data_IF_106753292929
#
_entry.id   IF_106753292929
#
_cell.length_a   1.000
_cell.length_b   1.000
_cell.length_c   1.000
_cell.angle_alpha   90.00
_cell.angle_beta   90.00
_cell.angle_gamma   90.00
#
_symmetry.space_group_name_H-M   'P 1'
#
loop_
_entity.id
_entity.type
_entity.pdbx_description
1 polymer ?
#
# COMPACT_ATOMS: atom_id res chain seq x y z
N UNK A 1 21.00 9.67 -32.15
CA UNK A 1 19.53 9.93 -32.13
C UNK A 1 19.78 10.15 -30.24
N UNK A 2 19.24 10.92 -29.96
CA UNK A 2 19.90 11.85 -28.42
C UNK A 2 18.31 11.00 -27.81
N UNK A 3 19.01 10.11 -26.47
CA UNK A 3 17.89 9.90 -25.84
C UNK A 3 17.17 10.53 -24.48
N UNK A 4 16.21 10.96 -25.02
CA UNK A 4 15.11 12.03 -24.81
C UNK A 4 14.67 11.39 -23.38
N UNK A 5 15.28 11.15 -21.99
CA UNK A 5 14.84 10.92 -20.84
C UNK A 5 13.48 12.24 -20.20
N UNK A 6 12.50 11.36 -19.69
CA UNK A 6 11.79 12.47 -18.93
C UNK A 6 11.42 11.55 -16.96
N UNK A 7 11.48 12.37 -16.54
CA UNK A 7 11.81 12.49 -14.89
C UNK A 7 10.62 12.90 -14.34
N UNK A 8 10.01 12.09 -13.84
CA UNK A 8 8.32 12.21 -13.02
C UNK A 8 8.01 12.41 -12.03
N UNK A 9 8.16 13.10 -11.06
CA UNK A 9 7.85 12.87 -9.71
C UNK A 9 6.36 11.73 -9.11
N UNK A 10 6.72 11.59 -8.17
CA UNK A 10 4.84 10.81 -8.02
C UNK A 10 4.62 10.74 -6.39
N UNK A 11 3.63 10.93 -6.13
CA UNK A 11 3.34 11.22 -4.68
C UNK A 11 1.95 10.84 -4.77
N UNK A 12 1.14 9.84 -3.86
CA UNK A 12 0.32 8.96 -3.73
C UNK A 12 -1.21 9.19 -5.01
N UNK A 13 -1.82 9.20 -4.87
CA UNK A 13 -2.94 9.33 -5.90
C UNK A 13 -4.03 10.26 -5.76
N UNK A 14 -4.80 10.50 -6.79
CA UNK A 14 -5.90 11.21 -6.69
C UNK A 14 -7.49 10.18 -6.34
N UNK A 15 -8.39 11.13 -6.19
CA UNK A 15 -9.78 10.32 -5.62
C UNK A 15 -9.94 9.60 -6.71
N UNK A 16 -9.69 10.10 -7.96
CA UNK A 16 -10.37 9.73 -9.43
C UNK A 16 -8.93 7.87 -9.50
N UNK A 17 -8.08 8.49 -9.13
CA UNK A 17 -7.02 6.97 -9.38
C UNK A 17 -7.24 6.15 -8.62
N UNK A 18 -7.63 6.57 -7.02
CA UNK A 18 -8.13 5.61 -6.36
C UNK A 18 -9.65 4.44 -6.60
N UNK A 19 -10.14 5.51 -7.00
CA UNK A 19 -11.40 4.36 -7.32
C UNK A 19 -10.92 3.25 -8.73
N UNK A 20 -10.26 4.18 -9.67
CA UNK A 20 -9.78 3.28 -11.28
C UNK A 20 -9.15 1.77 -9.86
N UNK A 21 -8.38 2.12 -9.31
CA UNK A 21 -7.25 1.05 -8.78
C UNK A 21 -8.38 -0.26 -7.74
N UNK A 22 -9.66 0.80 -7.16
CA UNK A 22 -10.17 -0.28 -6.54
C UNK A 22 -11.26 -1.03 -7.75
N UNK A 23 -11.50 -0.37 -8.41
CA UNK A 23 -12.23 -0.87 -9.60
C UNK A 23 -11.53 -2.39 -10.20
N UNK A 24 -9.98 -2.45 -10.71
CA UNK A 24 -9.27 -3.00 -10.63
C UNK A 24 -8.99 -4.25 -9.56
N UNK A 25 -8.98 -3.99 -8.44
CA UNK A 25 -9.09 -4.88 -7.37
C UNK A 25 -10.30 -5.89 -7.80
N UNK A 26 -11.00 -5.37 -7.40
CA UNK A 26 -12.87 -5.91 -7.63
C UNK A 26 -12.95 -6.50 -9.05
N UNK A 27 -12.67 -6.04 -9.96
CA UNK A 27 -12.36 -6.97 -11.72
C UNK A 27 -11.71 -8.09 -11.22
N UNK A 28 -10.76 -8.53 -9.95
CA UNK A 28 -9.54 -9.67 -9.79
C UNK A 28 -8.54 -9.28 -10.69
N UNK A 29 -8.44 -7.61 -11.06
CA UNK A 29 -7.20 -8.04 -12.43
C UNK A 29 -6.03 -7.60 -11.56
N UNK A 30 -5.58 -7.82 -10.49
CA UNK A 30 -4.64 -6.86 -9.35
C UNK A 30 -4.49 -8.33 -8.23
N UNK A 31 -3.46 -8.60 -8.47
CA UNK A 31 -2.72 -9.71 -7.40
C UNK A 31 -2.55 -8.81 -6.27
N UNK A 32 -3.54 -9.22 -5.09
CA UNK A 32 -3.14 -8.78 -4.29
C UNK A 32 -2.81 -9.31 -2.90
N UNK A 33 -2.26 -10.31 -3.29
CA UNK A 33 -1.45 -11.58 -2.34
C UNK A 33 -0.05 -11.25 -2.08
N UNK A 34 0.38 -10.32 -2.66
CA UNK A 34 1.77 -9.75 -2.59
C UNK A 34 1.52 -8.56 -1.23
N UNK A 35 0.34 -7.89 -0.87
CA UNK A 35 0.43 -7.33 0.42
C UNK A 35 0.16 -8.07 1.05
N UNK A 36 1.69 -8.44 1.86
CA UNK A 36 1.38 -9.36 3.27
C UNK A 36 0.80 -8.73 4.43
N UNK A 37 -0.49 -9.17 4.79
CA UNK A 37 -1.14 -8.99 5.76
C UNK A 37 -0.21 -8.53 7.11
N UNK A 38 -0.44 -7.89 7.67
CA UNK A 38 -0.13 -7.19 9.23
C UNK A 38 -0.68 -6.70 9.94
N UNK A 39 -1.67 -7.75 11.00
CA UNK A 39 -3.04 -7.23 11.40
C UNK A 39 -2.61 -7.01 13.21
N UNK A 40 -3.07 -5.85 13.57
CA UNK A 40 -3.21 -5.81 14.84
C UNK A 40 -4.46 -5.04 15.72
N UNK A 41 -4.51 -5.81 16.86
CA UNK A 41 -5.95 -4.83 17.65
C UNK A 41 -5.26 -3.34 18.14
N UNK A 42 -6.50 -3.12 18.19
CA UNK A 42 -6.16 -1.35 18.58
C UNK A 42 -5.06 -0.61 19.78
N UNK A 43 -5.06 -2.29 20.63
CA UNK A 43 -4.85 -1.73 22.16
C UNK A 43 -2.64 -1.92 21.59
N UNK A 44 -3.14 -3.26 20.46
CA UNK A 44 -1.45 -3.09 19.93
C UNK A 44 -0.79 -2.07 18.95
N UNK A 45 -1.67 -0.85 18.89
CA UNK A 45 -1.15 0.25 17.97
C UNK A 45 0.38 0.42 17.73
N UNK A 46 0.97 0.98 19.36
CA UNK A 46 2.18 1.42 19.46
C UNK A 46 3.31 0.01 19.05
N UNK A 47 2.86 -1.13 19.00
CA UNK A 47 3.65 -1.87 18.51
C UNK A 47 3.46 -2.07 16.84
N UNK A 48 2.43 -1.86 16.34
CA UNK A 48 2.39 -1.63 14.98
C UNK A 48 3.13 -0.15 14.35
N UNK A 49 3.35 -0.07 15.31
CA UNK A 49 4.11 1.53 14.74
C UNK A 49 5.70 1.48 14.79
N UNK A 50 6.37 0.36 16.19
CA UNK A 50 7.66 -0.09 15.74
C UNK A 50 7.95 -1.02 14.91
N UNK A 51 6.87 -1.96 14.41
CA UNK A 51 7.29 -2.60 13.29
C UNK A 51 7.42 -2.22 12.26
N UNK A 52 6.51 -1.15 11.88
CA UNK A 52 6.46 -0.31 10.74
C UNK A 52 7.94 0.05 10.57
N UNK A 53 8.67 0.87 11.02
CA UNK A 53 9.85 1.55 11.92
C UNK A 53 10.69 0.46 11.62
N UNK A 54 10.78 -0.55 12.30
CA UNK A 54 11.75 -1.66 11.91
C UNK A 54 12.02 -2.58 10.26
N UNK A 55 10.43 -2.94 10.38
CA UNK A 55 10.74 -4.16 9.30
C UNK A 55 10.19 -3.70 7.77
N UNK A 56 9.64 -2.49 7.82
CA UNK A 56 8.83 -2.15 6.62
C UNK A 56 9.75 -1.91 5.49
N UNK A 57 8.80 -3.21 4.33
CA UNK A 57 9.70 -3.36 2.79
C UNK A 57 9.16 -2.61 1.99
N UNK A 58 7.90 -1.91 2.05
CA UNK A 58 7.06 -1.21 0.87
C UNK A 58 5.98 -2.27 0.91
N UNK A 59 6.28 -3.58 0.83
CA UNK A 59 5.25 -4.79 0.67
C UNK A 59 4.06 -5.12 1.46
N UNK A 60 4.18 -4.90 2.84
CA UNK A 60 3.57 -5.28 4.15
C UNK A 60 2.34 -4.40 4.38
N UNK A 61 1.20 -4.94 4.02
CA UNK A 61 -0.08 -4.06 5.01
C UNK A 61 -0.31 -4.36 6.32
N UNK A 62 0.07 -3.03 6.61
CA UNK A 62 -0.31 -3.24 8.14
C UNK A 62 -1.52 -2.31 8.66
N UNK A 63 -2.90 -3.23 9.20
CA UNK A 63 -3.50 -2.66 9.51
C UNK A 63 -4.47 -2.86 10.58
N UNK A 64 -5.10 -1.78 11.31
CA UNK A 64 -5.80 -2.45 12.75
C UNK A 64 -6.80 -3.46 12.33
N UNK A 65 -6.73 -4.36 13.24
CA UNK A 65 -8.55 -5.10 12.92
C UNK A 65 -9.69 -4.80 13.77
N UNK A 66 -10.88 -4.70 13.56
CA UNK A 66 -12.08 -4.72 14.51
C UNK A 66 -12.83 -5.94 14.23
N UNK A 67 -13.05 -6.57 15.65
CA UNK A 67 -13.77 -7.68 15.86
C UNK A 67 -15.44 -7.22 15.44
#
# INVERSE_FOLDING_TARGET
>A
MCTQLQYIGSLWFTTAEAQELMALIRAGLLDTNQWVPRPYTLDQLNQALEDIQTDANGFLNYHIVHE
#
